data_IF_858714807476
#
_entry.id   IF_858714807476
#
_cell.length_a   1.000
_cell.length_b   1.000
_cell.length_c   1.000
_cell.angle_alpha   90.00
_cell.angle_beta   90.00
_cell.angle_gamma   90.00
#
_symmetry.space_group_name_H-M   'P 1'
#
loop_
_entity.id
_entity.type
_entity.pdbx_description
1 polymer ?
#
# COMPACT_ATOMS: atom_id res chain seq x y z
N UNK A 1 15.55 -1.16 -28.67
CA UNK A 1 15.52 -1.53 -27.31
C UNK A 1 14.22 -2.09 -26.55
N UNK A 2 14.21 -3.31 -26.52
CA UNK A 2 12.96 -4.38 -25.54
C UNK A 2 13.58 -3.79 -24.07
N UNK A 3 12.76 -3.37 -23.49
CA UNK A 3 12.77 -3.45 -21.66
C UNK A 3 12.49 -5.14 -21.53
N UNK A 4 13.36 -5.58 -20.90
CA UNK A 4 13.96 -7.05 -20.43
C UNK A 4 12.74 -7.28 -19.18
N UNK A 5 11.45 -8.06 -19.13
CA UNK A 5 10.68 -8.80 -18.02
C UNK A 5 12.19 -9.10 -16.93
N UNK A 6 11.70 -7.89 -15.73
CA UNK A 6 12.65 -9.01 -14.23
C UNK A 6 12.01 -10.01 -14.12
N UNK A 7 12.66 -11.43 -14.14
CA UNK A 7 12.13 -12.29 -13.88
C UNK A 7 12.55 -13.08 -12.90
N UNK A 8 13.05 -12.44 -12.12
CA UNK A 8 13.53 -13.21 -10.72
C UNK A 8 12.42 -13.04 -9.40
N UNK A 9 12.12 -13.92 -9.27
CA UNK A 9 11.21 -14.50 -7.93
C UNK A 9 10.55 -13.24 -7.20
N UNK A 10 9.87 -12.94 -7.70
CA UNK A 10 8.81 -11.75 -6.54
C UNK A 10 7.92 -12.40 -5.67
N UNK A 11 7.92 -13.71 -5.81
CA UNK A 11 6.88 -14.63 -5.06
C UNK A 11 6.56 -14.92 -3.52
N UNK A 12 7.80 -14.60 -3.04
CA UNK A 12 8.04 -14.73 -1.61
C UNK A 12 7.95 -13.40 -0.77
N UNK A 13 7.62 -12.47 -1.61
CA UNK A 13 7.66 -10.86 -0.30
C UNK A 13 6.24 -10.60 -0.39
N UNK A 14 5.67 -11.24 1.23
CA UNK A 14 4.24 -10.53 1.03
C UNK A 14 4.45 -9.03 0.82
N UNK A 15 3.08 -8.46 -0.07
CA UNK A 15 3.47 -6.99 -0.42
C UNK A 15 2.85 -6.51 1.11
N UNK A 16 3.80 -5.33 1.52
CA UNK A 16 3.72 -4.21 2.46
C UNK A 16 1.78 -4.07 2.61
N UNK A 17 1.47 -3.43 1.34
CA UNK A 17 -0.12 -3.28 1.48
C UNK A 17 -0.97 -4.07 1.57
N UNK A 18 -0.92 -5.39 1.49
CA UNK A 18 -2.00 -6.47 2.47
C UNK A 18 -2.11 -6.74 3.21
N UNK A 19 -0.56 -6.41 3.72
CA UNK A 19 -0.36 -6.86 5.20
C UNK A 19 -0.96 -5.76 6.10
N UNK A 20 -0.68 -4.60 5.84
CA UNK A 20 -1.28 -3.42 6.08
C UNK A 20 -2.82 -3.39 6.42
N UNK A 21 -3.45 -3.54 4.96
CA UNK A 21 -5.15 -3.87 4.85
C UNK A 21 -5.34 -5.11 6.02
N UNK A 22 -4.97 -6.12 5.83
CA UNK A 22 -4.88 -7.33 6.80
C UNK A 22 -4.91 -7.24 8.02
N UNK A 23 -3.81 -6.55 8.55
CA UNK A 23 -3.65 -6.12 10.10
C UNK A 23 -4.68 -5.34 10.78
N UNK A 24 -5.55 -4.49 9.83
CA UNK A 24 -6.23 -2.96 10.46
C UNK A 24 -7.49 -3.93 10.77
N UNK A 25 -8.00 -3.83 12.29
CA UNK A 25 -9.08 -3.79 12.91
C UNK A 25 -10.13 -2.42 12.31
N UNK A 26 -10.60 -2.65 11.39
CA UNK A 26 -11.72 -1.67 10.92
C UNK A 26 -12.17 -1.59 9.35
N UNK A 27 -12.50 -0.14 8.91
CA UNK A 27 -12.39 0.10 7.61
C UNK A 27 -11.38 -0.39 6.63
N UNK A 28 -11.19 -1.10 5.46
CA UNK A 28 -10.48 -1.94 4.81
C UNK A 28 -10.80 -1.41 3.28
N UNK A 29 -11.64 -0.47 2.96
CA UNK A 29 -12.10 -0.16 1.79
C UNK A 29 -10.51 0.65 0.85
N UNK A 30 -9.89 1.26 1.58
CA UNK A 30 -8.33 1.77 0.94
C UNK A 30 -7.03 1.19 1.56
N UNK A 31 -6.11 1.21 0.80
CA UNK A 31 -4.84 0.81 0.97
C UNK A 31 -4.02 1.89 1.51
N UNK A 32 -3.39 2.24 2.68
CA UNK A 32 -2.30 3.05 3.04
C UNK A 32 -1.22 3.50 2.95
N UNK A 33 -1.17 4.27 1.95
CA UNK A 33 0.70 4.58 0.86
C UNK A 33 1.11 4.33 1.92
N UNK A 34 2.97 4.37 2.08
CA UNK A 34 3.94 3.74 2.60
C UNK A 34 4.29 4.86 3.25
N UNK A 35 4.19 5.97 3.09
CA UNK A 35 3.86 7.61 3.75
C UNK A 35 3.25 7.69 5.30
N UNK A 36 1.96 7.22 4.77
CA UNK A 36 1.16 7.14 5.96
C UNK A 36 1.22 5.51 6.90
N UNK A 37 1.70 5.07 6.29
CA UNK A 37 2.03 3.45 7.05
C UNK A 37 3.27 4.60 7.94
N UNK A 38 4.57 4.30 7.50
CA UNK A 38 5.77 5.09 8.10
C UNK A 38 5.45 6.26 9.47
N UNK A 39 4.50 7.26 9.09
CA UNK A 39 4.32 7.88 9.38
C UNK A 39 3.76 7.68 10.78
N UNK A 40 2.40 6.66 10.65
CA UNK A 40 1.50 6.87 12.16
C UNK A 40 1.47 5.42 12.02
N UNK A 41 2.03 3.92 11.66
CA UNK A 41 2.27 2.64 12.42
C UNK A 41 3.77 2.38 12.78
N UNK A 42 4.36 3.08 12.16
CA UNK A 42 5.76 2.92 13.03
C UNK A 42 6.37 4.16 13.96
N UNK A 43 6.15 3.75 15.30
CA UNK A 43 6.45 4.37 16.52
C UNK A 43 7.64 5.38 16.56
N UNK A 44 8.29 6.04 15.13
CA UNK A 44 9.50 6.64 15.35
C UNK A 44 9.47 7.53 16.13
N UNK A 45 10.74 8.24 16.93
CA UNK A 45 10.85 9.53 17.16
C UNK A 45 10.51 10.53 16.22
N UNK A 46 9.73 11.58 17.16
CA UNK A 46 9.57 13.08 16.06
C UNK A 46 10.86 13.22 15.23
N UNK A 47 11.65 13.30 15.07
CA UNK A 47 13.25 14.39 14.56
C UNK A 47 13.53 13.32 13.60
N UNK A 48 13.78 12.07 13.89
CA UNK A 48 13.40 11.11 13.07
C UNK A 48 12.34 10.94 11.95
N UNK A 49 11.47 11.31 12.02
CA UNK A 49 10.11 10.76 11.02
C UNK A 49 10.03 12.19 10.46
N UNK A 50 10.27 13.59 11.19
CA UNK A 50 10.49 14.79 9.91
C UNK A 50 11.43 14.79 9.28
N UNK A 51 12.68 14.12 9.31
CA UNK A 51 13.87 14.21 8.69
C UNK A 51 13.71 13.33 7.23
N UNK A 52 12.84 11.80 7.89
CA UNK A 52 12.88 11.00 6.80
C UNK A 52 11.87 11.44 5.77
N UNK A 53 10.19 12.90 6.67
CA UNK A 53 9.58 12.93 5.46
C UNK A 53 10.31 14.47 4.54
N UNK A 54 10.93 15.29 5.33
CA UNK A 54 11.37 16.21 4.65
C UNK A 54 12.98 15.40 3.27
N UNK A 55 12.99 14.42 3.53
CA UNK A 55 13.92 13.58 2.24
C UNK A 55 13.37 13.41 1.65
N UNK A 56 11.93 12.78 1.55
CA UNK A 56 11.15 12.35 0.77
C UNK A 56 10.30 13.25 0.17
N UNK A 57 9.57 14.27 0.80
CA UNK A 57 9.09 15.42 0.10
C UNK A 57 10.26 16.55 -1.14
N UNK A 58 11.40 16.28 -0.57
CA UNK A 58 12.56 17.02 -1.35
C UNK A 58 12.49 16.36 -2.91
N UNK A 59 12.57 15.08 -3.19
CA UNK A 59 12.71 14.50 -4.20
C UNK A 59 10.83 13.97 -4.81
N UNK A 60 9.73 14.34 -3.97
CA UNK A 60 8.90 13.84 -4.84
C UNK A 60 8.24 15.08 -5.26
N UNK A 61 8.30 16.17 -4.87
CA UNK A 61 7.96 17.23 -5.68
C UNK A 61 8.76 17.31 -7.24
N UNK A 62 10.00 16.31 -7.37
CA UNK A 62 10.53 16.46 -8.75
C UNK A 62 10.19 15.37 -9.54
N UNK A 63 9.31 14.26 -9.36
CA UNK A 63 8.73 13.29 -9.69
C UNK A 63 8.27 13.91 -11.23
N UNK A 64 7.55 14.31 -11.43
CA UNK A 64 6.91 14.91 -12.83
C UNK A 64 8.19 15.33 -14.04
N UNK A 65 9.44 15.56 -13.35
CA UNK A 65 10.48 16.05 -14.29
C UNK A 65 11.03 15.04 -14.27
N UNK A 66 10.80 13.91 -14.08
CA UNK A 66 11.58 12.27 -14.46
C UNK A 66 12.87 12.56 -13.69
N UNK A 67 13.05 12.27 -12.31
CA UNK A 67 14.27 12.37 -11.96
C UNK A 67 14.95 11.16 -11.70
N UNK A 68 13.99 10.23 -12.86
CA UNK A 68 14.91 8.92 -12.92
C UNK A 68 15.30 8.51 -14.27
N UNK A 69 15.07 9.82 -15.01
CA UNK A 69 15.44 9.74 -16.34
C UNK A 69 16.87 10.49 -16.76
N UNK A 70 17.32 11.06 -15.82
CA UNK A 70 18.82 11.78 -15.48
C UNK A 70 19.82 10.65 -15.42
N UNK A 71 21.04 11.00 -15.68
CA UNK A 71 21.81 9.95 -15.92
C UNK A 71 23.49 11.15 -15.73
N UNK A 72 24.28 10.80 -14.61
CA UNK A 72 24.14 9.60 -13.78
C UNK A 72 22.63 10.14 -12.53
N UNK A 73 22.52 9.48 -11.93
CA UNK A 73 21.16 9.32 -10.61
C UNK A 73 21.93 10.13 -9.11
N UNK A 74 20.86 11.62 -9.34
CA UNK A 74 21.67 12.22 -8.08
C UNK A 74 21.41 11.51 -6.33
N UNK A 75 22.77 11.78 -5.87
CA UNK A 75 22.75 11.15 -4.43
C UNK A 75 21.40 11.17 -3.69
N UNK A 76 20.42 12.66 -3.49
CA UNK A 76 19.26 12.75 -3.50
C UNK A 76 18.31 12.03 -3.43
N UNK A 77 18.51 11.40 -5.30
CA UNK A 77 17.30 10.40 -5.74
C UNK A 77 18.20 9.11 -5.14
N UNK A 78 19.09 9.00 -5.17
CA UNK A 78 19.26 7.74 -3.89
C UNK A 78 18.94 7.53 -3.15
N UNK A 79 18.95 8.91 -2.03
CA UNK A 79 18.66 8.68 -0.98
C UNK A 79 17.05 8.77 -0.59
N UNK A 80 16.27 9.18 -1.44
CA UNK A 80 14.83 8.74 -1.61
C UNK A 80 14.47 7.63 -1.98
N UNK A 81 15.08 6.38 -2.90
CA UNK A 81 15.44 5.37 -3.22
C UNK A 81 15.39 4.54 -1.49
N UNK A 82 16.62 4.92 -0.99
CA UNK A 82 16.81 4.39 0.64
C UNK A 82 16.05 4.28 1.64
N UNK A 83 15.38 5.65 1.48
CA UNK A 83 14.52 5.80 2.61
C UNK A 83 12.98 5.46 1.92
N UNK A 84 12.63 5.03 0.85
CA UNK A 84 11.45 4.25 0.52
C UNK A 84 11.87 2.77 0.82
N UNK A 85 12.92 2.02 1.32
CA UNK A 85 13.19 0.87 1.58
C UNK A 85 13.73 0.31 2.74
N UNK A 86 14.03 1.43 3.48
CA UNK A 86 14.57 1.40 4.79
C UNK A 86 13.53 1.04 5.86
N UNK A 87 12.33 1.81 6.03
CA UNK A 87 11.28 0.87 6.75
C UNK A 87 10.33 -0.09 6.51
N UNK A 88 10.39 -0.96 5.31
CA UNK A 88 10.22 -1.82 5.06
C UNK A 88 9.59 -3.06 5.95
N UNK A 89 11.06 -3.35 6.47
CA UNK A 89 11.15 -4.73 7.19
C UNK A 89 10.73 -4.67 8.71
N UNK A 90 10.75 -3.46 9.11
CA UNK A 90 9.89 -2.50 10.51
C UNK A 90 8.55 -3.28 10.28
N UNK A 91 7.82 -2.34 9.06
CA UNK A 91 6.30 -2.02 8.78
C UNK A 91 6.09 -3.75 8.58
N UNK A 92 6.44 -4.67 7.96
CA UNK A 92 6.50 -6.00 7.50
C UNK A 92 6.11 -6.58 9.00
N UNK A 93 6.99 -6.76 10.27
CA UNK A 93 7.13 -7.55 11.59
C UNK A 93 6.01 -7.10 12.29
N UNK A 94 5.83 -5.36 12.52
CA UNK A 94 4.50 -4.84 13.14
C UNK A 94 3.55 -5.51 12.28
N UNK A 95 3.11 -5.05 11.44
CA UNK A 95 1.67 -6.25 10.62
C UNK A 95 1.75 -7.56 10.90
N UNK A 96 2.81 -8.25 10.92
CA UNK A 96 2.68 -9.72 11.42
C UNK A 96 2.20 -9.87 12.72
N UNK A 97 2.73 -8.89 13.46
CA UNK A 97 2.70 -9.15 15.18
C UNK A 97 1.45 -8.41 15.20
N UNK A 98 0.62 -7.46 14.79
CA UNK A 98 -0.95 -7.04 14.62
C UNK A 98 -2.15 -7.87 14.67
N UNK A 99 -1.61 -9.08 13.57
CA UNK A 99 -2.85 -10.03 12.93
C UNK A 99 -2.81 -11.03 14.28
N UNK A 100 -4.18 -11.23 14.43
CA UNK A 100 -4.89 -11.66 15.70
C UNK A 100 -4.64 -13.08 15.63
N UNK A 101 -3.86 -13.77 16.65
CA UNK A 101 -3.57 -14.91 17.06
C UNK A 101 -4.31 -16.07 16.14
N UNK A 102 -5.72 -16.54 16.65
CA UNK A 102 -6.52 -16.83 16.03
C UNK A 102 -6.86 -16.86 14.74
N UNK A 103 -6.73 -16.31 14.12
CA UNK A 103 -6.89 -15.52 12.53
C UNK A 103 -5.68 -15.88 11.37
N UNK A 104 -4.94 -15.70 12.51
CA UNK A 104 -3.40 -15.27 11.60
C UNK A 104 -3.07 -15.85 10.62
N UNK A 105 -3.50 -17.34 10.91
CA UNK A 105 -3.07 -18.40 9.08
C UNK A 105 -4.10 -18.30 7.94
N UNK A 106 -5.04 -17.81 8.46
CA UNK A 106 -6.42 -17.36 7.83
C UNK A 106 -5.97 -16.41 6.39
N UNK A 107 -5.14 -15.31 7.27
CA UNK A 107 -4.96 -14.31 6.87
C UNK A 107 -3.78 -14.00 5.76
N UNK A 108 -2.63 -14.75 6.72
CA UNK A 108 -1.06 -15.16 5.95
C UNK A 108 -1.32 -16.08 4.54
N UNK A 109 -2.64 -16.99 4.36
CA UNK A 109 -2.99 -17.53 3.57
C UNK A 109 -3.98 -16.97 2.14
N UNK A 110 -4.53 -15.93 2.61
CA UNK A 110 -5.08 -14.84 1.90
C UNK A 110 -4.15 -14.04 0.99
N UNK A 111 -3.13 -13.27 2.17
CA UNK A 111 -2.29 -12.82 1.60
C UNK A 111 -0.83 -13.28 0.66
N UNK A 112 -0.73 -15.18 0.87
CA UNK A 112 -0.27 -15.37 -0.02
C UNK A 112 -0.55 -15.65 -1.56
N UNK A 113 -2.19 -15.91 -1.72
CA UNK A 113 -3.06 -16.23 -2.66
C UNK A 113 -3.10 -14.92 -3.03
N UNK A 114 -3.22 -13.80 -2.44
CA UNK A 114 -2.97 -12.27 -3.15
C UNK A 114 -1.78 -11.86 -3.83
N UNK A 115 -0.79 -12.04 -2.60
CA UNK A 115 0.80 -11.85 -3.65
C UNK A 115 0.56 -12.61 -4.71
N UNK A 116 0.55 -13.79 -5.22
CA UNK A 116 0.47 -14.70 -6.34
C UNK A 116 0.13 -13.28 -7.30
N UNK A 117 -1.32 -13.60 -7.40
CA UNK A 117 -2.49 -12.72 -8.05
C UNK A 117 -1.78 -11.74 -8.43
N UNK A 118 -1.26 -10.61 -7.49
CA UNK A 118 -0.41 -8.99 -7.69
C UNK A 118 0.49 -9.35 -8.78
N UNK A 119 0.99 -10.77 -8.33
CA UNK A 119 2.27 -10.99 -9.52
C UNK A 119 2.45 -11.46 -11.25
N UNK A 120 1.10 -12.02 -10.91
CA UNK A 120 0.74 -12.38 -12.34
C UNK A 120 -0.39 -11.45 -13.35
N UNK A 121 -1.04 -10.08 -12.41
CA UNK A 121 -1.31 -9.28 -13.21
C UNK A 121 -0.38 -8.55 -13.23
N UNK A 122 0.86 -8.09 -12.41
CA UNK A 122 1.57 -7.36 -13.21
C UNK A 122 3.05 -7.81 -13.97
N UNK A 123 2.77 -9.09 -14.74
CA UNK A 123 2.97 -9.58 -15.75
C UNK A 123 1.99 -9.50 -16.81
N UNK A 124 0.62 -8.97 -16.70
CA UNK A 124 -0.06 -8.96 -17.77
C UNK A 124 0.40 -7.68 -18.39
N UNK A 125 0.38 -7.76 -19.81
CA UNK A 125 0.14 -6.64 -20.72
C UNK A 125 -0.87 -5.24 -20.34
N UNK A 126 -1.81 -5.75 -19.67
CA UNK A 126 -3.05 -4.59 -19.10
C UNK A 126 -3.19 -4.36 -17.42
N UNK A 127 -2.06 -4.64 -17.18
CA UNK A 127 -1.42 -3.75 -15.83
C UNK A 127 -1.47 -2.43 -16.04
N UNK A 128 -2.60 -2.00 -15.29
CA UNK A 128 -2.19 -0.20 -14.99
C UNK A 128 -2.24 -0.36 -13.98
N UNK A 129 -0.94 0.30 -13.66
CA UNK A 129 -0.59 0.48 -12.48
C UNK A 129 -0.60 1.91 -12.06
N UNK A 130 -1.06 2.46 -12.61
CA UNK A 130 -2.20 4.19 -12.11
C UNK A 130 -3.63 3.89 -12.05
N UNK A 131 -4.00 3.14 -12.04
CA UNK A 131 -5.75 2.92 -12.24
C UNK A 131 -5.97 3.38 -10.48
N UNK A 132 -6.78 4.08 -10.49
CA UNK A 132 -7.88 4.07 -9.15
C UNK A 132 -8.10 2.90 -8.83
N UNK A 133 -8.19 1.78 -9.05
CA UNK A 133 -8.74 0.49 -8.35
C UNK A 133 -7.87 0.26 -7.91
N UNK A 134 -6.19 0.60 -7.82
CA UNK A 134 -5.55 -0.12 -7.11
C UNK A 134 -5.65 0.61 -5.97
N UNK A 135 -6.04 1.73 -5.40
CA UNK A 135 -6.57 2.37 -3.82
C UNK A 135 -7.71 1.86 -3.67
N UNK A 136 -7.68 0.82 -3.82
CA UNK A 136 -8.62 0.31 -3.12
C UNK A 136 -8.19 -1.01 -2.37
N UNK A 137 -8.55 -1.50 -1.06
CA UNK A 137 -8.38 -2.79 -0.72
C UNK A 137 -9.06 -3.96 -0.84
N UNK A 138 -8.51 -4.84 -1.27
CA UNK A 138 -8.79 -6.56 -2.11
C UNK A 138 -9.94 -6.86 -1.03
N UNK A 139 -9.58 -6.73 0.27
CA UNK A 139 -10.98 -7.00 1.15
C UNK A 139 -11.63 -6.13 1.55
N UNK A 140 -12.20 -4.75 0.82
CA UNK A 140 -13.23 -3.96 1.08
C UNK A 140 -14.48 -5.08 1.52
N UNK A 141 -15.24 -4.05 2.54
CA UNK A 141 -16.58 -4.56 2.45
C UNK A 141 -17.19 -4.93 1.11
N UNK A 142 -18.19 -5.35 1.04
CA UNK A 142 -19.00 -5.47 -0.38
C UNK A 142 -20.04 -4.31 0.33
N UNK A 143 -19.76 -3.28 0.15
CA UNK A 143 -21.10 -1.78 0.28
C UNK A 143 -22.11 -3.06 -0.55
N UNK A 144 -23.25 -2.88 0.41
CA UNK A 144 -24.66 -3.16 -1.09
C UNK A 144 -24.62 -2.23 -1.97
N UNK A 145 -25.29 -2.67 -3.19
CA UNK A 145 -25.75 -1.74 -4.09
C UNK A 145 -26.22 -0.71 -3.28
N UNK A 146 -26.06 0.74 -3.63
CA UNK A 146 -27.23 1.61 -3.11
C UNK A 146 -28.39 1.53 -4.00
N UNK A 147 -29.14 0.58 -2.83
CA UNK A 147 -30.50 0.45 -3.22
C UNK A 147 -30.87 1.98 -2.51
N UNK A 148 -31.47 2.69 -3.07
CA UNK A 148 -32.02 3.80 -3.08
C UNK A 148 -33.04 3.73 -1.60
N UNK A 149 -33.20 4.67 -0.27
CA UNK A 149 -33.68 4.76 0.69
C UNK A 149 -34.76 5.22 0.15
N UNK A 150 -35.45 4.52 0.16
CA UNK A 150 -37.76 4.85 -0.20
C UNK A 150 -37.90 5.35 1.53
N UNK A 151 -37.52 6.31 1.40
CA UNK A 151 -37.65 7.01 2.43
C UNK A 151 -39.31 7.44 3.34
N UNK A 152 -40.06 6.65 3.40
CA UNK A 152 -41.37 6.72 3.27
C UNK A 152 -41.16 6.51 4.94
N UNK A 153 -40.98 7.82 6.00
CA UNK A 153 -40.87 8.02 7.18
C UNK A 153 -43.04 8.54 7.27
N UNK A 154 -43.82 8.00 7.71
CA UNK A 154 -44.79 8.63 8.27
C UNK A 154 -44.92 9.59 9.45
N UNK A 155 -44.91 10.60 8.86
CA UNK A 155 -45.31 11.86 9.73
C UNK A 155 -46.48 11.42 11.00
N UNK A 156 -46.73 11.50 12.19
CA UNK A 156 -47.55 11.20 13.06
C UNK A 156 -47.72 12.85 13.51
N UNK A 157 -48.67 13.38 13.18
CA UNK A 157 -49.16 14.74 13.87
C UNK A 157 -50.17 14.48 15.43
N UNK A 158 -49.23 14.82 15.92
CA UNK A 158 -50.19 15.04 17.89
C UNK A 158 -51.13 16.63 17.19
#
# INVERSE_FOLDING_TARGET
>A
MRCSPFTESISRASPIPLLENASRTGDKTYVRGLNTCVRYDLKLRFTKRERWIRRKNKIQAFMPYGVFSIRPISEKTIEYCVADVLHLPKLCALYLQRLHPAIKNDWLSKVAKESENCVLEAHSLTCDPTSEARKLGLWRPILPPFEGCDFDCPYVDD
#
